data_IF_023460943791
#
_entry.id   IF_023460943791
#
_cell.length_a   1.000
_cell.length_b   1.000
_cell.length_c   1.000
_cell.angle_alpha   90.00
_cell.angle_beta   90.00
_cell.angle_gamma   90.00
#
_symmetry.space_group_name_H-M   'P 1'
#
loop_
_entity.id
_entity.type
_entity.pdbx_description
1 polymer ?
#
# COMPACT_ATOMS: atom_id res chain seq x y z
N UNK A 1 -13.60 -8.99 9.52
CA UNK A 1 -12.59 -9.21 7.98
C UNK A 1 -12.26 -8.16 7.98
N UNK A 2 -10.79 -8.00 7.63
CA UNK A 2 -9.56 -7.46 8.03
C UNK A 2 -9.24 -6.72 6.23
N UNK A 3 -9.04 -5.25 6.10
CA UNK A 3 -8.74 -4.60 5.21
C UNK A 3 -7.24 -5.04 5.30
N UNK A 4 -6.45 -4.93 3.82
CA UNK A 4 -5.33 -4.87 3.42
C UNK A 4 -4.57 -3.30 2.65
N UNK A 5 -4.16 -3.42 3.23
CA UNK A 5 -3.14 -2.14 2.24
C UNK A 5 -2.10 -3.30 1.29
N UNK A 6 -2.10 -2.81 -0.08
CA UNK A 6 -1.14 -3.49 -1.11
C UNK A 6 0.52 -2.64 -1.18
N UNK A 7 1.69 -3.21 -0.96
CA UNK A 7 2.50 -2.32 -1.15
C UNK A 7 3.50 -3.51 -2.30
N UNK A 8 3.89 -3.01 -3.11
CA UNK A 8 5.09 -3.02 -4.12
C UNK A 8 6.57 -3.24 -3.49
N UNK A 9 6.95 -4.51 -3.39
CA UNK A 9 8.49 -4.32 -3.44
C UNK A 9 9.21 -5.36 -4.36
N UNK A 10 10.36 -4.96 -4.68
CA UNK A 10 11.53 -5.68 -5.98
C UNK A 10 10.40 -6.06 -7.08
N UNK A 11 9.23 -5.10 -7.47
CA UNK A 11 8.46 -5.96 -8.55
C UNK A 11 7.61 -7.14 -7.94
N UNK A 12 7.07 -7.25 -7.31
CA UNK A 12 5.99 -8.03 -6.64
C UNK A 12 5.40 -7.43 -5.64
N UNK A 13 4.37 -7.78 -5.62
CA UNK A 13 2.72 -7.45 -4.63
C UNK A 13 2.39 -7.98 -3.52
N UNK A 14 2.73 -7.32 -2.24
CA UNK A 14 2.55 -8.16 -0.72
C UNK A 14 0.95 -7.65 -0.51
N UNK A 15 0.47 -8.22 0.97
CA UNK A 15 -0.12 -7.40 1.60
C UNK A 15 0.38 -6.91 2.81
N UNK A 16 -0.20 -5.63 3.47
CA UNK A 16 0.34 -4.96 4.18
C UNK A 16 -1.07 -4.64 5.61
N UNK A 17 -0.71 -4.04 6.96
CA UNK A 17 -1.64 -4.09 7.53
C UNK A 17 -0.69 -2.55 8.69
N UNK A 18 -1.04 -1.88 9.16
CA UNK A 18 -0.64 -1.11 9.93
C UNK A 18 -0.04 0.64 8.98
N UNK A 19 -0.39 0.75 8.15
CA UNK A 19 0.18 1.64 7.49
C UNK A 19 -0.23 2.93 7.60
N UNK A 20 0.28 4.31 7.04
CA UNK A 20 -0.20 5.51 7.41
C UNK A 20 -1.68 5.69 7.21
N UNK A 21 -1.92 4.86 5.91
CA UNK A 21 -3.34 6.00 5.36
C UNK A 21 -4.63 4.51 5.73
N UNK A 22 -4.18 3.55 5.59
CA UNK A 22 -5.18 2.07 5.92
C UNK A 22 -6.21 2.37 5.22
N UNK A 23 -6.27 2.67 4.00
CA UNK A 23 -7.46 2.93 3.24
C UNK A 23 -7.33 1.92 1.79
N UNK A 24 -7.06 0.80 2.10
CA UNK A 24 -6.79 0.08 0.42
C UNK A 24 -5.79 0.63 -0.33
N UNK A 25 -5.17 1.62 0.16
CA UNK A 25 -4.17 2.29 -1.01
C UNK A 25 -2.84 1.32 -1.00
N UNK A 26 -2.70 1.62 -2.34
CA UNK A 26 -1.00 1.03 -2.59
C UNK A 26 -0.05 1.61 -2.23
N UNK A 27 1.18 0.89 -2.08
CA UNK A 27 1.95 1.52 -1.60
C UNK A 27 3.53 1.00 -2.55
N UNK A 28 4.71 1.58 -2.39
CA UNK A 28 5.57 1.04 -3.35
C UNK A 28 7.03 1.28 -2.68
N UNK A 29 8.11 0.58 -2.24
CA UNK A 29 9.43 0.91 -1.96
C UNK A 29 10.15 0.78 -3.00
N UNK A 30 10.23 1.89 -2.85
CA UNK A 30 11.39 2.34 -3.88
C UNK A 30 12.98 2.50 -3.67
N UNK A 31 14.31 1.57 -3.59
CA UNK A 31 15.15 1.41 -2.95
C UNK A 31 15.38 1.66 -1.42
N UNK A 32 15.34 2.44 -0.56
CA UNK A 32 15.33 3.09 0.91
C UNK A 32 13.40 4.02 1.24
N UNK A 33 13.32 4.36 -0.05
CA UNK A 33 11.94 5.08 0.14
C UNK A 33 10.56 4.42 0.05
N UNK A 34 9.38 5.13 0.86
CA UNK A 34 8.01 4.26 0.75
C UNK A 34 7.56 5.55 0.00
N UNK A 35 6.71 5.49 -0.43
CA UNK A 35 5.81 5.64 -1.80
C UNK A 35 4.42 5.21 -1.69
N UNK A 36 3.53 6.24 -1.52
CA UNK A 36 2.08 5.58 -1.88
C UNK A 36 1.57 6.34 -3.08
N UNK A 37 0.07 5.81 -3.62
CA UNK A 37 -0.41 6.00 -4.62
C UNK A 37 -1.89 7.30 -4.33
N UNK A 38 -1.97 8.18 -4.63
CA UNK A 38 -2.88 9.20 -4.28
C UNK A 38 -3.59 9.11 -5.72
N UNK A 39 -5.08 8.43 -5.46
CA UNK A 39 -5.90 8.55 -6.61
C UNK A 39 -6.79 9.70 -6.56
N UNK A 40 -7.08 10.45 -7.73
CA UNK A 40 -8.61 11.00 -7.60
C UNK A 40 -9.48 10.63 -8.17
N UNK A 41 -10.68 10.89 -7.76
CA UNK A 41 -11.73 9.97 -8.15
C UNK A 41 -12.90 11.04 -8.62
N UNK A 42 -13.97 10.75 -9.47
CA UNK A 42 -14.95 11.43 -9.53
C UNK A 42 -16.46 10.52 -10.09
N UNK A 43 -16.97 10.93 -9.30
CA UNK A 43 -18.17 10.46 -8.86
C UNK A 43 -19.31 10.27 -10.48
N UNK A 44 -19.57 9.41 -11.97
CA UNK A 44 -19.82 9.70 -13.03
C UNK A 44 -21.35 8.72 -12.72
N UNK A 45 -22.49 9.52 -12.75
CA UNK A 45 -24.17 9.15 -13.18
C UNK A 45 -24.30 8.31 -14.13
N UNK A 46 -25.07 7.27 -13.95
CA UNK A 46 -25.57 6.45 -15.09
C UNK A 46 -26.84 5.29 -13.85
N UNK A 47 -27.71 5.80 -14.73
CA UNK A 47 -28.87 5.39 -14.06
C UNK A 47 -29.11 3.79 -14.76
N UNK A 48 -28.09 3.10 -15.43
CA UNK A 48 -27.98 1.92 -15.83
C UNK A 48 -27.00 1.22 -14.42
N UNK A 49 -27.24 1.50 -13.71
CA UNK A 49 -26.15 1.17 -12.82
C UNK A 49 -26.91 1.06 -11.23
N UNK A 50 -26.77 -0.53 -10.33
CA UNK A 50 -27.78 -0.38 -9.58
C UNK A 50 -28.13 1.10 -8.30
N UNK A 51 -26.20 1.82 -8.57
CA UNK A 51 -26.44 2.66 -7.57
C UNK A 51 -26.49 4.53 -8.17
N UNK A 52 -26.89 4.41 -9.00
CA UNK A 52 -26.94 5.32 -9.80
C UNK A 52 -25.99 5.97 -10.67
N UNK A 53 -24.71 5.34 -10.50
CA UNK A 53 -23.57 5.59 -10.65
C UNK A 53 -22.32 5.01 -10.04
N UNK A 54 -21.22 5.29 -10.76
CA UNK A 54 -19.91 4.95 -10.01
C UNK A 54 -18.85 5.71 -9.99
N UNK A 55 -17.60 5.28 -9.22
CA UNK A 55 -16.63 6.36 -8.96
C UNK A 55 -15.47 6.23 -10.12
N UNK A 56 -15.25 6.93 -10.67
CA UNK A 56 -14.29 6.65 -11.77
C UNK A 56 -13.04 7.08 -11.53
N UNK A 57 -11.65 6.46 -11.69
CA UNK A 57 -10.48 7.12 -10.70
C UNK A 57 -9.83 8.35 -12.82
N UNK A 58 -9.31 9.44 -12.20
CA UNK A 58 -9.64 10.20 -13.23
C UNK A 58 -7.92 10.90 -13.05
N UNK A 59 -7.20 10.48 -12.17
CA UNK A 59 -5.73 10.73 -11.78
C UNK A 59 -5.24 9.83 -11.12
N UNK A 60 -4.01 9.61 -11.13
CA UNK A 60 -3.36 9.47 -9.54
C UNK A 60 -2.08 9.83 -9.52
N UNK A 61 -1.11 10.35 -8.67
CA UNK A 61 -0.16 10.23 -8.34
C UNK A 61 0.70 9.96 -7.25
N UNK A 62 2.21 9.35 -7.48
CA UNK A 62 2.48 8.97 -6.82
C UNK A 62 3.34 9.91 -5.59
N UNK A 63 3.30 9.89 -4.25
CA UNK A 63 3.85 10.72 -2.98
C UNK A 63 5.36 9.87 -2.42
N UNK A 64 6.19 10.58 -1.57
CA UNK A 64 6.82 10.19 -1.05
C UNK A 64 6.65 10.35 0.65
N UNK A 65 6.35 9.07 1.37
CA UNK A 65 6.41 9.53 2.38
C UNK A 65 7.66 9.37 3.11
N UNK A 66 7.88 10.70 4.02
CA UNK A 66 9.23 11.02 4.46
C UNK A 66 8.67 11.06 6.24
N UNK A 67 7.47 10.93 6.49
CA UNK A 67 7.45 11.26 8.56
C UNK A 67 6.87 9.62 8.74
N UNK A 68 7.12 8.81 8.25
CA UNK A 68 6.73 7.12 8.67
C UNK A 68 7.85 6.18 9.43
N UNK A 69 7.72 6.34 11.21
CA UNK A 69 8.33 5.54 11.85
C UNK A 69 7.70 4.80 12.37
N UNK A 70 8.10 3.15 11.88
CA UNK A 70 7.52 1.91 12.19
C UNK A 70 7.54 0.64 11.82
N UNK A 71 7.21 -0.07 11.58
CA UNK A 71 6.99 -1.51 11.03
C UNK A 71 6.39 -1.78 9.94
N UNK A 72 6.52 -2.83 9.41
CA UNK A 72 5.26 -3.54 8.21
C UNK A 72 5.65 -4.14 7.89
N UNK A 73 4.38 -5.26 7.82
CA UNK A 73 4.51 -6.80 7.67
C UNK A 73 4.23 -6.56 6.32
N UNK A 74 5.08 -7.63 5.24
CA UNK A 74 4.74 -8.09 3.70
C UNK A 74 4.94 -9.36 3.64
N UNK A 75 3.14 -9.74 3.29
CA UNK A 75 2.99 -10.96 3.06
C UNK A 75 2.61 -10.76 1.81
N UNK A 76 3.25 -12.16 1.00
CA UNK A 76 3.39 -12.72 -0.19
C UNK A 76 2.84 -14.29 0.00
N UNK A 77 2.97 -13.99 -1.49
CA UNK A 77 2.64 -16.05 -1.43
C UNK A 77 3.71 -16.91 -1.09
N UNK A 78 5.18 -16.55 -1.50
CA UNK A 78 6.44 -17.60 -1.21
C UNK A 78 7.26 -17.07 -0.05
N UNK A 79 6.72 -15.23 0.34
CA UNK A 79 8.17 -14.79 0.85
C UNK A 79 7.11 -14.03 1.99
N UNK A 80 7.60 -13.65 3.20
CA UNK A 80 7.04 -13.12 4.39
C UNK A 80 8.07 -11.99 4.23
N UNK A 81 7.73 -10.95 5.01
CA UNK A 81 9.08 -9.73 5.32
C UNK A 81 8.36 -8.73 6.73
N UNK A 82 9.49 -8.57 7.41
CA UNK A 82 9.20 -7.41 8.43
C UNK A 82 10.36 -6.52 7.91
N UNK A 83 9.60 -4.92 7.89
CA UNK A 83 10.05 -4.08 6.98
C UNK A 83 10.20 -2.90 7.90
N UNK A 84 11.37 -2.33 8.75
CA UNK A 84 11.21 -1.40 9.39
C UNK A 84 11.77 0.21 8.92
N UNK A 85 11.10 1.11 9.02
CA UNK A 85 11.03 2.55 8.56
C UNK A 85 11.60 3.33 9.16
N UNK A 86 12.34 4.67 9.60
CA UNK A 86 12.20 5.58 10.49
C UNK A 86 12.75 6.59 9.23
N UNK A 87 11.73 7.62 9.71
CA UNK A 87 11.38 9.16 8.87
C UNK A 87 11.25 8.48 7.32
N UNK A 88 10.55 7.82 6.97
CA UNK A 88 9.79 7.26 5.71
C UNK A 88 11.16 6.34 4.74
N UNK A 89 11.96 6.45 5.69
CA UNK A 89 13.04 5.35 4.82
C UNK A 89 13.38 3.83 5.60
N UNK A 90 13.25 3.34 4.58
CA UNK A 90 13.87 1.38 4.86
C UNK A 90 15.05 1.66 5.94
N UNK A 91 15.53 0.84 7.30
CA UNK A 91 16.45 0.86 7.67
C UNK A 91 16.95 -0.42 8.00
N UNK A 92 15.43 -1.48 8.30
CA UNK A 92 16.21 -2.92 8.39
C UNK A 92 14.80 -3.81 7.26
N UNK A 93 15.39 -4.35 6.91
CA UNK A 93 14.66 -5.75 6.17
C UNK A 93 14.61 -7.19 6.70
N UNK A 94 13.90 -8.04 7.46
CA UNK A 94 14.10 -8.85 7.95
C UNK A 94 13.40 -9.91 7.06
N UNK A 95 13.60 -11.07 6.43
CA UNK A 95 12.39 -12.47 6.15
C UNK A 95 12.27 -12.77 7.04
N UNK A 96 10.87 -13.81 6.78
CA UNK A 96 10.13 -13.92 7.94
C UNK A 96 10.05 -15.05 7.33
N UNK A 97 10.11 -16.55 8.55
CA UNK A 97 9.61 -17.97 8.03
C UNK A 97 7.64 -18.12 8.45
N UNK A 98 7.43 -18.81 7.34
CA UNK A 98 6.20 -19.07 7.39
C UNK A 98 5.25 -19.85 8.69
N UNK A 99 6.63 -20.20 9.19
CA UNK A 99 6.45 -20.94 10.99
C UNK A 99 5.69 -20.48 11.92
N UNK A 100 5.95 -18.96 12.07
CA UNK A 100 5.87 -18.53 12.91
C UNK A 100 4.86 -17.19 12.99
#
# INVERSE_FOLDING_TARGET
>A
MGMFDYIHYNGKKYQTKGTPAQFLAEYEIRGDELWYKMVESEWVEDKDTLFGGYLKEISHEWLQIYDFDGSLTLRGDDENYLVVFWEGKMIRIKQLDDDQ
#
